data_IF_748127100784
#
_entry.id   IF_748127100784
#
_cell.length_a   1.000
_cell.length_b   1.000
_cell.length_c   1.000
_cell.angle_alpha   90.00
_cell.angle_beta   90.00
_cell.angle_gamma   90.00
#
_symmetry.space_group_name_H-M   'P 1'
#
loop_
_entity.id
_entity.type
_entity.pdbx_description
1 polymer ?
#
# COMPACT_ATOMS: atom_id res chain seq x y z
N UNK A 1 79.12 -9.22 2.57
CA UNK A 1 79.79 -8.26 2.50
C UNK A 1 78.68 -7.46 1.14
N UNK A 2 78.54 -6.25 2.13
CA UNK A 2 79.00 -4.85 2.69
C UNK A 2 79.43 -4.12 1.29
N UNK A 3 78.89 -3.00 1.45
CA UNK A 3 79.04 -1.47 0.82
C UNK A 3 78.13 -0.72 0.29
N UNK A 4 77.84 0.71 0.14
CA UNK A 4 78.11 1.22 1.86
C UNK A 4 76.76 2.87 1.01
N UNK A 5 76.33 3.64 1.65
CA UNK A 5 75.45 4.77 2.03
C UNK A 5 77.42 6.00 2.23
N UNK A 6 76.99 7.19 1.83
CA UNK A 6 76.39 8.44 2.29
C UNK A 6 75.25 8.76 1.90
N UNK A 7 74.80 9.77 2.06
CA UNK A 7 74.51 10.68 3.51
C UNK A 7 74.58 12.63 3.38
N UNK A 8 73.23 12.88 4.18
CA UNK A 8 73.93 14.12 3.74
C UNK A 8 72.93 14.91 2.95
N UNK A 9 71.97 16.27 2.94
CA UNK A 9 71.70 16.73 3.88
C UNK A 9 70.38 17.54 3.81
N UNK A 10 69.47 17.23 5.10
CA UNK A 10 68.61 18.58 4.86
C UNK A 10 68.35 19.93 4.56
N UNK A 11 67.66 20.48 3.43
CA UNK A 11 67.76 22.60 3.86
C UNK A 11 65.96 22.68 3.29
N UNK A 12 65.71 23.42 3.90
CA UNK A 12 63.75 23.76 4.32
C UNK A 12 63.55 24.87 3.15
N UNK A 13 62.28 24.05 2.15
CA UNK A 13 61.87 25.24 2.22
C UNK A 13 60.09 24.87 1.88
N UNK A 14 59.25 25.47 2.92
CA UNK A 14 57.62 25.06 2.80
C UNK A 14 57.24 26.21 1.83
N UNK A 15 56.38 25.34 1.26
CA UNK A 15 55.54 25.51 0.18
C UNK A 15 54.25 25.17 0.50
N UNK A 16 53.57 26.16 1.07
CA UNK A 16 51.85 25.92 1.18
C UNK A 16 51.29 25.99 -0.01
N UNK A 17 51.01 25.09 -0.63
CA UNK A 17 49.81 24.60 -1.37
C UNK A 17 48.70 25.02 -0.93
N UNK A 18 48.51 25.82 -0.76
CA UNK A 18 46.87 26.29 -0.14
C UNK A 18 45.47 25.41 -1.45
N UNK A 19 45.01 24.69 -0.65
CA UNK A 19 43.71 24.26 -1.77
C UNK A 19 42.61 25.45 -1.46
N UNK A 20 42.36 26.17 -2.54
CA UNK A 20 41.43 27.22 -2.15
C UNK A 20 40.28 26.13 -2.82
N UNK A 21 39.40 25.90 -1.78
CA UNK A 21 37.84 25.51 -2.05
C UNK A 21 37.12 26.31 -2.71
N UNK A 22 37.05 26.53 -4.43
CA UNK A 22 36.27 26.89 -5.04
C UNK A 22 34.42 26.49 -4.69
N UNK A 23 34.35 27.21 -3.62
CA UNK A 23 32.71 27.12 -3.45
C UNK A 23 31.68 27.23 -4.91
N UNK A 24 30.81 26.09 -5.17
CA UNK A 24 30.15 25.85 -6.05
C UNK A 24 28.73 25.63 -5.33
N UNK A 25 28.54 27.06 -4.81
CA UNK A 25 27.13 27.78 -4.22
C UNK A 25 26.28 28.02 -4.90
N UNK A 26 26.70 28.81 -6.80
CA UNK A 26 26.53 29.48 -7.54
C UNK A 26 25.01 28.88 -8.29
N UNK A 27 24.97 27.50 -8.93
CA UNK A 27 24.04 26.75 -9.67
C UNK A 27 23.20 26.05 -8.48
N UNK A 28 23.32 25.82 -7.58
CA UNK A 28 21.58 25.85 -6.73
C UNK A 28 20.65 26.78 -6.65
N UNK A 29 21.37 27.85 -6.75
CA UNK A 29 20.31 29.06 -6.24
C UNK A 29 19.53 29.25 -7.67
N UNK A 30 20.15 29.22 -8.73
CA UNK A 30 19.14 29.08 -10.11
C UNK A 30 18.01 28.15 -10.52
N UNK A 31 18.53 27.04 -9.88
CA UNK A 31 17.47 25.66 -10.12
C UNK A 31 16.28 26.17 -9.11
N UNK A 32 16.65 26.86 -7.77
CA UNK A 32 15.49 27.30 -6.74
C UNK A 32 14.43 28.01 -6.94
N UNK A 33 15.22 29.08 -8.11
CA UNK A 33 14.41 30.54 -8.74
C UNK A 33 13.35 30.20 -9.56
N UNK A 34 14.14 28.89 -10.89
CA UNK A 34 13.14 28.84 -11.92
C UNK A 34 12.39 28.03 -11.48
N UNK A 35 12.02 27.33 -9.91
CA UNK A 35 10.84 26.56 -9.80
C UNK A 35 9.62 27.25 -9.59
N UNK A 36 10.08 28.63 -9.24
CA UNK A 36 8.95 29.73 -8.55
C UNK A 36 8.07 30.06 -9.89
N UNK A 37 7.76 29.54 -10.87
CA UNK A 37 7.16 29.86 -11.93
C UNK A 37 5.72 28.95 -11.95
N UNK A 38 4.48 29.42 -10.84
CA UNK A 38 3.31 29.49 -11.26
C UNK A 38 2.61 28.23 -11.69
N UNK A 39 2.76 27.10 -10.98
CA UNK A 39 1.88 26.38 -10.34
C UNK A 39 0.95 26.75 -9.31
N UNK A 40 -0.22 27.24 -9.51
CA UNK A 40 -1.02 27.24 -8.65
C UNK A 40 -1.49 26.40 -7.85
N UNK A 41 -0.99 26.05 -6.62
CA UNK A 41 -0.87 25.56 -5.52
C UNK A 41 -2.45 25.37 -5.20
N UNK A 42 -3.10 24.26 -5.14
CA UNK A 42 -4.15 23.99 -4.39
C UNK A 42 -3.77 24.64 -2.99
N UNK A 43 -4.37 25.74 -3.10
CA UNK A 43 -4.24 25.90 -1.26
C UNK A 43 -4.67 24.35 -0.56
N UNK A 44 -3.97 23.96 0.38
CA UNK A 44 -4.65 22.79 1.30
C UNK A 44 -6.02 23.45 1.94
N UNK A 45 -7.05 22.83 1.86
CA UNK A 45 -8.61 23.41 1.91
C UNK A 45 -8.60 23.64 3.62
N UNK A 46 -8.55 24.70 4.23
CA UNK A 46 -8.78 25.24 5.51
C UNK A 46 -9.63 24.19 6.08
N UNK A 47 -8.56 23.28 6.96
CA UNK A 47 -9.08 22.06 8.01
C UNK A 47 -10.38 22.42 8.69
N UNK A 48 -11.66 22.19 7.69
CA UNK A 48 -12.84 22.03 8.58
C UNK A 48 -13.04 21.17 9.96
N UNK A 49 -13.52 21.57 11.00
CA UNK A 49 -13.85 20.40 12.01
C UNK A 49 -14.81 19.54 11.73
N UNK A 50 -14.98 18.24 12.06
CA UNK A 50 -15.62 17.03 11.50
C UNK A 50 -17.21 18.38 11.78
N UNK A 51 -17.72 17.81 10.67
CA UNK A 51 -18.99 18.50 10.37
C UNK A 51 -20.18 17.24 11.05
N UNK A 52 -21.68 17.77 11.63
CA UNK A 52 -22.30 17.06 11.97
C UNK A 52 -22.75 15.09 11.51
N UNK A 53 -22.04 15.16 10.03
CA UNK A 53 -22.43 14.08 9.68
C UNK A 53 -21.50 12.96 10.60
N UNK A 54 -20.31 13.21 11.45
CA UNK A 54 -19.99 12.17 11.79
C UNK A 54 -20.53 11.23 12.86
N UNK A 55 -21.54 12.29 13.28
CA UNK A 55 -22.54 11.64 14.37
C UNK A 55 -23.63 10.47 13.50
N UNK A 56 -23.54 10.85 12.34
CA UNK A 56 -24.72 9.38 11.52
C UNK A 56 -23.83 8.63 11.29
N UNK A 57 -22.36 8.04 11.51
CA UNK A 57 -21.82 7.05 11.28
C UNK A 57 -21.66 5.89 12.10
N UNK A 58 -21.98 6.58 13.39
CA UNK A 58 -22.34 5.22 14.62
C UNK A 58 -23.58 4.27 13.85
N UNK A 59 -24.78 4.90 13.54
CA UNK A 59 -25.96 4.15 13.29
C UNK A 59 -26.02 3.97 11.76
N UNK A 60 -25.24 3.42 11.05
CA UNK A 60 -25.23 3.11 8.95
C UNK A 60 -24.33 1.89 9.32
N UNK A 61 -24.99 0.55 9.44
CA UNK A 61 -24.43 -0.92 8.77
C UNK A 61 -23.65 -0.74 8.05
N UNK A 62 -22.49 -0.91 8.26
CA UNK A 62 -21.51 -0.59 7.05
C UNK A 62 -20.94 -2.76 6.70
N UNK A 63 -20.96 -3.06 5.73
CA UNK A 63 -21.99 -2.02 4.40
C UNK A 63 -23.65 -2.88 4.99
N UNK A 64 -24.45 -1.88 4.42
CA UNK A 64 -25.93 -2.17 4.38
C UNK A 64 -26.20 -4.01 4.15
N UNK A 65 -27.50 -4.32 4.22
CA UNK A 65 -28.20 -5.12 3.54
C UNK A 65 -28.05 -5.51 1.84
N UNK A 66 -27.39 -4.87 1.23
CA UNK A 66 -27.72 -4.61 -0.04
C UNK A 66 -26.18 -4.65 -0.23
N UNK A 67 -24.86 -5.10 0.63
CA UNK A 67 -23.92 -5.17 0.49
C UNK A 67 -23.37 -3.32 -0.12
N UNK A 68 -23.86 -2.48 0.39
CA UNK A 68 -23.37 -1.17 0.02
C UNK A 68 -23.05 -0.09 1.26
N UNK A 69 -22.08 0.19 1.05
CA UNK A 69 -21.39 1.67 1.93
C UNK A 69 -22.33 3.23 1.25
N UNK A 70 -23.07 3.53 1.70
CA UNK A 70 -23.65 4.66 1.40
C UNK A 70 -24.28 4.06 0.01
N UNK A 71 -23.96 4.79 -0.94
CA UNK A 71 -24.44 4.31 -2.24
C UNK A 71 -22.88 3.11 -3.18
N UNK A 72 -21.74 3.08 -2.37
CA UNK A 72 -20.99 2.38 -3.03
C UNK A 72 -20.97 1.10 -2.36
N UNK A 73 -20.62 -0.03 -3.88
CA UNK A 73 -20.56 -1.68 -2.92
C UNK A 73 -21.23 -1.68 -4.04
N UNK A 74 -22.09 -2.60 -3.33
CA UNK A 74 -22.95 -3.95 -4.28
C UNK A 74 -23.01 -4.91 -4.91
N UNK A 75 -23.98 -5.58 -5.79
CA UNK A 75 -23.49 -6.63 -6.75
C UNK A 75 -23.73 -6.66 -8.30
N UNK A 76 -22.95 -6.35 -8.54
CA UNK A 76 -23.05 -5.72 -10.08
C UNK A 76 -22.28 -6.83 -10.96
N UNK A 77 -22.56 -7.94 -10.90
CA UNK A 77 -22.25 -9.15 -11.75
C UNK A 77 -23.34 -10.10 -12.53
N UNK A 78 -23.09 -11.12 -13.19
CA UNK A 78 -23.87 -11.73 -13.68
C UNK A 78 -24.60 -12.67 -12.90
N UNK A 79 -26.20 -12.61 -13.07
CA UNK A 79 -26.52 -13.57 -12.37
C UNK A 79 -26.22 -14.95 -11.81
N UNK A 80 -25.41 -15.51 -12.89
CA UNK A 80 -24.94 -16.61 -12.39
C UNK A 80 -23.77 -16.98 -11.53
N UNK A 81 -23.17 -15.54 -11.18
CA UNK A 81 -22.49 -15.78 -9.60
C UNK A 81 -23.41 -15.03 -8.53
N UNK A 82 -24.35 -14.92 -8.21
CA UNK A 82 -25.21 -14.46 -7.64
C UNK A 82 -25.54 -15.85 -5.84
N UNK A 83 -25.71 -16.47 -6.59
CA UNK A 83 -25.97 -17.83 -5.73
C UNK A 83 -24.57 -18.27 -4.96
N UNK A 84 -23.79 -18.10 -5.65
CA UNK A 84 -22.21 -18.35 -5.00
C UNK A 84 -21.67 -17.25 -4.02
N UNK A 85 -21.93 -16.21 -4.36
CA UNK A 85 -22.00 -14.74 -3.80
C UNK A 85 -22.69 -14.92 -2.41
N UNK A 86 -23.90 -15.17 -2.41
CA UNK A 86 -25.00 -15.18 -1.44
C UNK A 86 -24.33 -16.70 -0.22
N UNK A 87 -24.21 -17.49 -0.87
CA UNK A 87 -23.66 -18.34 -0.30
C UNK A 87 -22.45 -18.39 0.55
N UNK A 88 -21.39 -17.32 -0.19
CA UNK A 88 -19.80 -16.80 0.53
C UNK A 88 -20.31 -16.13 2.02
N UNK A 89 -21.40 -14.94 1.48
CA UNK A 89 -21.93 -14.44 2.42
C UNK A 89 -22.22 -14.69 3.56
N UNK A 90 -23.16 -15.54 3.72
CA UNK A 90 -23.97 -16.65 4.44
C UNK A 90 -22.98 -17.47 5.15
N UNK A 91 -22.03 -17.98 4.42
CA UNK A 91 -20.51 -19.03 5.38
C UNK A 91 -19.63 -18.04 5.97
N UNK A 92 -19.06 -17.01 5.65
CA UNK A 92 -18.81 -15.94 6.05
C UNK A 92 -19.50 -15.58 7.50
N UNK A 93 -20.58 -15.09 7.63
CA UNK A 93 -21.36 -14.16 8.58
C UNK A 93 -21.37 -15.91 9.62
N UNK A 94 -21.49 -16.95 9.57
CA UNK A 94 -21.29 -17.75 10.26
C UNK A 94 -20.15 -18.11 11.01
N UNK A 95 -18.89 -18.48 10.01
CA UNK A 95 -17.86 -18.59 9.92
C UNK A 95 -17.13 -17.58 11.27
N UNK A 96 -17.40 -16.73 11.16
CA UNK A 96 -16.53 -15.43 11.79
C UNK A 96 -17.00 -15.29 13.28
N UNK A 97 -18.11 -15.61 13.19
CA UNK A 97 -18.34 -16.17 15.15
C UNK A 97 -18.35 -17.50 15.61
N UNK A 98 -17.96 -18.12 14.98
CA UNK A 98 -17.30 -19.40 15.37
C UNK A 98 -15.94 -19.54 16.32
N UNK A 99 -15.73 -19.71 17.80
CA UNK A 99 -14.73 -19.71 18.15
C UNK A 99 -14.05 -20.55 18.04
N UNK A 100 -14.06 -21.51 17.20
CA UNK A 100 -13.33 -22.78 16.14
C UNK A 100 -12.39 -22.41 15.01
N UNK A 101 -13.35 -21.34 14.47
CA UNK A 101 -12.69 -20.77 13.08
C UNK A 101 -11.33 -19.75 13.61
N UNK A 102 -11.81 -18.47 15.18
CA UNK A 102 -11.06 -17.71 15.13
C UNK A 102 -9.88 -18.01 15.76
N UNK A 103 -10.04 -19.75 16.72
CA UNK A 103 -8.72 -20.03 17.09
C UNK A 103 -7.73 -20.24 16.05
N UNK A 104 -8.17 -21.46 15.25
CA UNK A 104 -7.46 -21.98 13.70
C UNK A 104 -6.85 -20.75 13.04
N UNK A 105 -7.83 -19.67 12.43
CA UNK A 105 -7.32 -18.33 11.90
C UNK A 105 -5.95 -17.85 12.72
N UNK A 106 -6.46 -17.39 14.06
CA UNK A 106 -5.27 -16.56 15.00
C UNK A 106 -3.88 -17.59 15.32
N UNK A 107 -4.35 -18.87 15.45
CA UNK A 107 -2.80 -19.94 15.70
C UNK A 107 -2.29 -20.04 14.00
N UNK A 108 -2.38 -19.73 13.38
CA UNK A 108 -2.39 -19.88 11.88
C UNK A 108 -1.17 -18.52 11.38
N UNK A 109 -2.17 -17.11 12.02
CA UNK A 109 -1.13 -16.11 11.92
C UNK A 109 -0.27 -16.19 12.79
N UNK A 110 -0.40 -16.52 13.86
CA UNK A 110 0.40 -16.35 14.51
C UNK A 110 1.65 -16.94 13.94
N UNK A 111 1.51 -18.53 14.38
CA UNK A 111 2.56 -19.39 14.14
C UNK A 111 3.08 -19.37 12.65
N UNK A 112 2.43 -19.28 11.65
CA UNK A 112 2.17 -19.48 10.06
C UNK A 112 3.14 -17.98 9.31
N UNK A 113 2.19 -16.94 9.68
CA UNK A 113 2.50 -16.02 9.22
C UNK A 113 3.58 -14.90 9.95
N UNK A 114 3.82 -15.11 11.32
CA UNK A 114 4.43 -14.26 12.24
C UNK A 114 3.70 -13.10 12.58
N UNK A 115 2.68 -13.21 13.27
CA UNK A 115 1.57 -12.27 13.56
C UNK A 115 2.34 -12.16 15.16
N UNK A 116 1.91 -10.95 15.80
CA UNK A 116 1.92 -9.85 15.47
C UNK A 116 3.22 -9.21 15.33
N UNK A 117 2.91 -8.09 13.65
CA UNK A 117 3.62 -7.97 13.01
C UNK A 117 4.31 -6.56 14.34
N UNK A 118 5.60 -5.72 14.06
CA UNK A 118 6.24 -5.12 15.02
C UNK A 118 5.19 -3.64 14.66
N UNK A 119 5.38 -2.60 15.41
CA UNK A 119 5.01 -1.16 15.08
C UNK A 119 6.44 -0.46 15.66
N UNK A 120 7.32 -0.32 14.53
CA UNK A 120 8.82 0.12 14.68
C UNK A 120 8.66 1.61 14.74
N UNK A 121 9.34 2.19 15.55
CA UNK A 121 10.09 3.85 15.83
C UNK A 121 11.20 4.04 14.83
N UNK A 122 10.53 4.50 13.93
CA UNK A 122 11.81 5.20 12.60
C UNK A 122 12.54 6.11 12.89
N UNK A 123 13.59 6.03 13.57
CA UNK A 123 14.67 7.10 14.45
C UNK A 123 15.26 7.83 13.76
N UNK A 124 15.63 7.48 12.59
CA UNK A 124 16.13 8.25 11.57
C UNK A 124 15.34 8.52 10.59
N UNK A 125 14.32 8.55 10.03
CA UNK A 125 13.50 9.03 9.51
C UNK A 125 12.45 10.19 10.04
N UNK A 126 12.60 9.91 11.83
CA UNK A 126 11.79 10.57 12.12
C UNK A 126 13.01 12.20 12.65
N UNK A 127 14.20 11.98 12.51
CA UNK A 127 15.44 12.60 12.75
C UNK A 127 15.28 13.91 11.35
N UNK A 128 15.53 13.29 10.35
CA UNK A 128 15.23 13.11 8.85
C UNK A 128 13.85 14.32 9.01
N UNK A 129 12.40 14.46 9.20
CA UNK A 129 12.19 15.35 9.11
C UNK A 129 11.35 16.28 10.28
N UNK A 130 12.34 16.12 11.43
CA UNK A 130 12.03 17.36 12.49
C UNK A 130 12.88 18.46 12.17
N UNK A 131 12.57 19.75 13.05
CA UNK A 131 13.40 20.88 12.12
C UNK A 131 13.58 21.40 13.36
N UNK A 132 14.45 23.07 13.67
CA UNK A 132 15.06 23.35 14.89
C UNK A 132 13.35 23.72 14.68
N UNK A 133 14.04 24.16 16.62
CA UNK A 133 12.62 24.47 17.27
C UNK A 133 12.87 25.99 17.45
N UNK A 134 11.86 26.50 16.72
CA UNK A 134 11.82 28.46 16.21
C UNK A 134 12.17 29.02 18.07
N UNK A 135 11.36 28.21 18.90
CA UNK A 135 11.39 28.89 20.23
C UNK A 135 12.58 28.60 21.46
N UNK A 136 13.53 27.76 20.65
CA UNK A 136 15.05 27.75 21.55
C UNK A 136 16.46 28.19 20.94
N UNK A 137 17.06 28.75 22.16
CA UNK A 137 18.14 29.75 21.19
C UNK A 137 18.56 28.88 20.02
N UNK A 138 19.75 29.92 19.42
CA UNK A 138 20.05 29.70 17.51
C UNK A 138 20.75 28.30 17.98
N UNK A 139 21.54 28.09 18.55
CA UNK A 139 22.86 27.06 19.05
C UNK A 139 22.53 25.51 19.82
N UNK A 140 21.41 25.48 20.35
CA UNK A 140 20.23 24.14 20.73
C UNK A 140 20.37 23.65 19.72
N UNK A 141 20.37 22.22 20.60
CA UNK A 141 20.74 21.30 18.97
C UNK A 141 18.79 20.36 19.57
N UNK A 142 18.12 21.29 19.96
CA UNK A 142 16.67 20.64 20.06
C UNK A 142 15.79 20.81 18.65
N UNK A 143 15.41 19.76 18.31
CA UNK A 143 14.70 19.42 17.53
C UNK A 143 13.11 19.12 17.15
N UNK A 144 12.27 19.45 17.02
CA UNK A 144 10.83 19.41 16.99
C UNK A 144 10.16 18.99 16.08
N UNK A 145 9.23 18.05 15.75
CA UNK A 145 8.40 17.24 14.59
C UNK A 145 7.57 16.13 14.87
N UNK A 146 6.93 15.87 13.79
CA UNK A 146 6.42 14.37 14.30
C UNK A 146 7.29 13.18 14.49
N UNK A 147 6.82 11.99 15.31
CA UNK A 147 7.49 10.99 15.14
C UNK A 147 6.74 9.76 14.16
N UNK A 148 7.83 8.85 13.74
CA UNK A 148 7.00 8.33 12.94
C UNK A 148 7.08 6.58 12.78
N UNK A 149 6.15 5.85 13.12
CA UNK A 149 6.18 4.88 13.37
C UNK A 149 5.39 3.72 11.99
N UNK A 150 6.03 2.63 11.94
CA UNK A 150 6.12 1.75 10.26
C UNK A 150 5.62 0.60 11.07
N UNK A 151 4.16 0.31 10.60
CA UNK A 151 3.34 -0.92 10.85
C UNK A 151 3.89 -2.28 9.44
N UNK A 152 4.99 -3.08 10.27
CA UNK A 152 5.62 -3.97 9.90
C UNK A 152 4.77 -4.87 8.98
N UNK A 153 3.98 -4.56 8.06
CA UNK A 153 3.22 -5.89 7.57
C UNK A 153 4.08 -6.21 6.23
N UNK A 154 5.71 -5.84 5.92
CA UNK A 154 6.82 -6.14 5.21
C UNK A 154 7.28 -7.80 5.94
N UNK A 155 7.16 -8.01 7.29
CA UNK A 155 8.00 -8.98 7.56
C UNK A 155 7.04 -9.95 7.84
N UNK A 156 5.59 -10.03 7.34
CA UNK A 156 4.55 -11.15 7.73
C UNK A 156 4.82 -12.26 6.28
N UNK A 157 4.88 -13.61 6.86
CA UNK A 157 5.36 -14.43 5.64
C UNK A 157 5.12 -13.87 4.47
N UNK A 158 5.53 -14.63 3.40
CA UNK A 158 5.59 -13.89 1.61
C UNK A 158 6.09 -12.84 1.69
N UNK A 159 5.95 -11.94 2.63
CA UNK A 159 6.47 -10.43 2.71
C UNK A 159 5.70 -9.04 2.57
N UNK A 160 4.57 -9.23 2.21
CA UNK A 160 3.33 -8.08 2.53
C UNK A 160 2.04 -8.79 3.09
N UNK A 161 1.24 -7.93 3.41
CA UNK A 161 -0.10 -7.75 4.34
C UNK A 161 -1.19 -8.63 3.58
N UNK A 162 -0.69 -8.96 2.32
CA UNK A 162 -1.98 -10.05 1.48
C UNK A 162 -2.23 -11.81 1.78
N UNK A 163 -0.73 -12.15 2.78
CA UNK A 163 -1.43 -13.28 3.43
C UNK A 163 -2.35 -13.67 4.47
N UNK A 164 -2.64 -11.69 5.10
CA UNK A 164 -3.83 -12.36 6.08
C UNK A 164 -5.00 -12.56 5.38
N UNK A 165 -4.94 -12.10 4.34
CA UNK A 165 -6.43 -11.82 3.34
C UNK A 165 -6.37 -13.47 2.75
N UNK A 166 -5.45 -13.90 2.23
CA UNK A 166 -5.50 -15.53 1.46
C UNK A 166 -5.62 -16.73 2.81
N UNK A 167 -5.31 -16.50 3.67
CA UNK A 167 -5.40 -17.40 4.87
C UNK A 167 -6.76 -17.21 5.17
N UNK A 168 -7.49 -16.12 5.52
CA UNK A 168 -8.68 -16.22 5.82
C UNK A 168 -9.82 -16.64 4.62
N UNK A 169 -9.70 -15.90 3.40
CA UNK A 169 -10.29 -16.79 2.34
C UNK A 169 -10.32 -18.34 1.94
N UNK A 170 -8.62 -18.97 1.88
CA UNK A 170 -8.29 -20.40 1.87
C UNK A 170 -9.17 -21.05 3.25
N UNK A 171 -9.15 -20.60 4.01
CA UNK A 171 -10.02 -21.69 5.05
C UNK A 171 -11.95 -21.12 5.01
N UNK A 172 -12.27 -20.01 4.33
CA UNK A 172 -13.82 -20.04 3.86
C UNK A 172 -13.99 -21.04 2.87
N UNK A 173 -12.64 -20.93 1.80
CA UNK A 173 -12.62 -22.19 0.41
C UNK A 173 -12.98 -23.53 1.39
N UNK A 174 -12.60 -23.76 2.09
CA UNK A 174 -12.20 -24.95 2.53
C UNK A 174 -13.36 -25.66 4.00
N UNK A 175 -14.06 -24.84 4.14
CA UNK A 175 -15.64 -24.89 4.59
C UNK A 175 -16.50 -24.71 3.72
N UNK A 176 -16.55 -24.48 2.96
CA UNK A 176 -17.68 -24.62 1.45
C UNK A 176 -17.09 -25.73 0.58
N UNK A 177 -16.02 -26.17 0.98
CA UNK A 177 -15.66 -27.37 -0.01
C UNK A 177 -15.42 -27.67 -1.55
N UNK A 178 -14.47 -25.65 -1.64
CA UNK A 178 -14.00 -25.87 -2.71
C UNK A 178 -12.52 -26.35 -2.60
N UNK A 179 -12.21 -27.29 -4.13
CA UNK A 179 -10.58 -27.91 -3.53
C UNK A 179 -9.79 -26.82 -4.89
N UNK A 180 -10.57 -25.86 -5.61
CA UNK A 180 -10.01 -25.47 -6.76
C UNK A 180 -9.97 -24.18 -6.27
N UNK A 181 -8.58 -23.64 -6.14
CA UNK A 181 -8.33 -21.93 -6.12
C UNK A 181 -8.12 -20.86 -7.58
N UNK A 182 -9.02 -19.62 -7.45
CA UNK A 182 -8.10 -18.74 -8.71
C UNK A 182 -8.47 -17.60 -8.03
N UNK A 183 -7.09 -16.90 -8.29
CA UNK A 183 -6.45 -15.56 -7.98
C UNK A 183 -6.11 -14.50 -8.75
N UNK A 184 -6.07 -12.99 -9.46
CA UNK A 184 -5.33 -11.91 -10.01
C UNK A 184 -4.60 -11.80 -8.95
N UNK A 185 -2.98 -11.19 -10.02
CA UNK A 185 -2.07 -10.39 -9.63
C UNK A 185 -1.41 -9.43 -9.81
N UNK A 186 -1.20 -8.98 -10.15
CA UNK A 186 0.01 -7.47 -10.66
C UNK A 186 1.32 -7.10 -10.35
N UNK A 187 1.47 -7.15 -8.73
CA UNK A 187 2.87 -7.06 -8.67
C UNK A 187 3.64 -8.44 -8.32
N UNK A 188 2.36 -9.25 -8.43
CA UNK A 188 2.39 -10.98 -7.95
C UNK A 188 2.78 -11.12 -6.50
N UNK A 189 2.67 -10.38 -5.48
CA UNK A 189 2.29 -10.60 -3.99
C UNK A 189 1.13 -10.93 -3.75
N UNK A 190 -0.03 -10.93 -4.08
CA UNK A 190 -1.46 -11.56 -3.59
C UNK A 190 -1.14 -12.98 -4.38
N UNK A 191 -0.63 -13.28 -5.82
CA UNK A 191 -0.44 -14.40 -6.79
C UNK A 191 0.18 -15.67 -5.47
N UNK A 192 1.82 -14.90 -4.94
CA UNK A 192 2.63 -15.67 -4.15
C UNK A 192 1.65 -15.77 -2.91
N UNK A 193 0.83 -14.56 -2.31
CA UNK A 193 0.27 -14.96 -0.93
C UNK A 193 -0.90 -16.74 -1.18
N UNK A 194 -1.59 -16.32 -2.37
CA UNK A 194 -2.67 -17.18 -2.95
C UNK A 194 -1.82 -18.86 -2.90
N UNK A 195 -1.00 -18.78 -3.65
CA UNK A 195 -0.18 -19.98 -4.07
C UNK A 195 0.70 -20.34 -2.81
N UNK A 196 0.93 -19.60 -1.91
CA UNK A 196 1.54 -20.32 -0.86
C UNK A 196 0.30 -20.89 0.10
N UNK A 197 -1.06 -20.68 0.50
CA UNK A 197 -1.77 -20.81 1.12
C UNK A 197 -2.26 -21.86 0.98
N UNK A 198 -2.51 -21.93 -0.60
CA UNK A 198 -2.94 -23.01 -1.34
C UNK A 198 -2.31 -24.49 -1.53
N UNK A 199 -0.66 -24.60 -1.43
CA UNK A 199 0.15 -25.18 -1.32
C UNK A 199 0.07 -25.96 0.20
N UNK A 200 0.23 -24.89 1.39
CA UNK A 200 -0.23 -25.30 2.82
C UNK A 200 -1.51 -26.54 3.15
N UNK A 201 -2.25 -25.80 2.17
CA UNK A 201 -3.75 -26.78 2.38
C UNK A 201 -3.84 -27.86 1.65
N UNK A 202 -3.02 -28.08 0.69
CA UNK A 202 -3.24 -28.82 -0.63
C UNK A 202 -4.22 -28.85 -1.26
N UNK A 203 -4.84 -27.83 -1.92
CA UNK A 203 -5.24 -27.30 -2.73
C UNK A 203 -4.95 -26.53 -4.60
N UNK A 204 -5.82 -26.94 -5.27
CA UNK A 204 -5.16 -26.36 -6.57
C UNK A 204 -5.23 -25.20 -6.66
N UNK A 205 -4.36 -24.77 -7.14
CA UNK A 205 -4.06 -23.26 -7.50
C UNK A 205 -3.92 -23.00 -8.83
N UNK A 206 -4.43 -21.66 -9.05
CA UNK A 206 -4.42 -21.16 -10.79
C UNK A 206 -4.66 -19.67 -10.90
N UNK A 207 -2.87 -18.83 -10.71
CA UNK A 207 -3.17 -17.23 -10.49
C UNK A 207 -2.69 -17.07 -12.05
N UNK A 208 -4.03 -16.00 -12.51
CA UNK A 208 -4.29 -15.00 -13.79
C UNK A 208 -2.97 -13.74 -13.50
N UNK A 209 -1.66 -13.50 -14.27
CA UNK A 209 -1.32 -12.05 -13.84
C UNK A 209 -1.33 -11.91 -15.95
N UNK A 210 -1.40 -10.33 -15.56
CA UNK A 210 -0.72 -9.56 -16.80
C UNK A 210 0.65 -10.03 -17.37
N UNK A 211 0.56 -10.15 -19.18
CA UNK A 211 1.94 -10.65 -19.49
C UNK A 211 2.94 -9.60 -19.32
N UNK A 212 2.84 -8.61 -19.04
CA UNK A 212 3.34 -7.28 -19.36
C UNK A 212 4.55 -7.52 -17.55
N UNK A 213 2.95 -7.43 -16.57
CA UNK A 213 3.52 -7.74 -15.32
C UNK A 213 4.46 -8.84 -15.09
N UNK A 214 3.97 -9.85 -15.45
CA UNK A 214 4.87 -11.10 -15.85
C UNK A 214 6.37 -11.12 -15.89
N UNK A 215 6.46 -10.32 -16.82
CA UNK A 215 7.92 -10.15 -17.10
C UNK A 215 8.48 -8.63 -16.17
N UNK A 216 7.95 -8.09 -15.72
CA UNK A 216 8.67 -7.14 -14.71
C UNK A 216 8.41 -7.54 -13.55
N UNK A 217 7.73 -8.14 -12.79
CA UNK A 217 7.76 -9.22 -11.57
C UNK A 217 8.44 -10.66 -11.84
N UNK A 218 8.94 -11.48 -12.30
CA UNK A 218 9.55 -12.76 -12.88
C UNK A 218 9.87 -13.33 -11.85
N UNK A 219 10.24 -12.61 -10.69
CA UNK A 219 10.60 -13.41 -9.22
C UNK A 219 9.26 -13.60 -8.99
N UNK A 220 8.58 -12.90 -8.82
CA UNK A 220 7.27 -13.43 -8.19
C UNK A 220 6.73 -14.87 -8.60
N UNK A 221 6.58 -14.70 -10.18
CA UNK A 221 5.79 -15.66 -11.75
C UNK A 221 6.90 -16.97 -11.00
N UNK A 222 8.04 -17.03 -10.71
CA UNK A 222 8.76 -18.07 -10.61
C UNK A 222 8.70 -18.59 -8.69
N UNK A 223 8.44 -17.75 -8.06
CA UNK A 223 7.92 -18.45 -6.80
C UNK A 223 6.67 -19.60 -6.63
N UNK A 224 6.40 -18.70 -7.08
CA UNK A 224 4.69 -19.19 -7.72
C UNK A 224 4.55 -20.30 -7.98
N UNK A 225 4.98 -20.73 -8.89
CA UNK A 225 5.00 -22.30 -10.08
C UNK A 225 5.96 -23.11 -8.41
N UNK A 226 6.84 -22.68 -8.34
CA UNK A 226 7.94 -23.34 -6.97
C UNK A 226 7.18 -23.64 -5.70
N UNK A 227 5.98 -23.35 -6.05
CA UNK A 227 5.24 -23.10 -4.68
C UNK A 227 3.91 -24.07 -5.42
N UNK A 228 3.82 -24.81 -6.79
CA UNK A 228 2.80 -25.91 -7.35
C UNK A 228 1.94 -25.22 -7.72
N UNK A 229 1.66 -23.54 -7.93
CA UNK A 229 0.65 -23.18 -8.67
C UNK A 229 0.51 -22.84 -10.41
N UNK A 230 -0.33 -22.96 -11.04
CA UNK A 230 -0.18 -23.11 -12.36
C UNK A 230 -0.29 -21.09 -12.45
N UNK A 231 0.57 -20.49 -13.41
CA UNK A 231 0.59 -19.24 -13.70
C UNK A 231 0.02 -18.99 -15.16
N UNK A 232 -1.24 -18.36 -15.32
CA UNK A 232 -1.68 -18.15 -16.77
C UNK A 232 -1.72 -16.45 -17.25
N UNK A 233 -0.34 -16.08 -17.80
CA UNK A 233 -0.43 -14.69 -18.72
C UNK A 233 -1.79 -14.84 -19.55
N UNK A 234 -2.29 -13.41 -19.13
CA UNK A 234 -3.28 -12.55 -19.60
C UNK A 234 -2.73 -11.40 -20.90
N UNK A 235 -2.83 -11.87 -21.86
CA UNK A 235 -2.45 -11.35 -22.81
C UNK A 235 -3.67 -10.06 -23.78
N UNK A 236 -4.50 -10.20 -22.93
CA UNK A 236 -5.84 -9.04 -23.59
C UNK A 236 -5.58 -7.95 -23.04
N UNK A 237 -5.93 -6.57 -23.47
CA UNK A 237 -6.04 -5.81 -22.91
C UNK A 237 -4.47 -4.92 -22.91
N UNK A 238 -4.35 -4.39 -21.85
CA UNK A 238 -3.25 -3.75 -21.54
C UNK A 238 -2.46 -4.87 -20.99
N UNK A 239 -2.61 -5.64 -20.85
CA UNK A 239 -1.71 -7.14 -19.81
C UNK A 239 -1.16 -6.44 -18.74
N UNK A 240 -2.30 -5.98 -17.96
CA UNK A 240 -1.56 -5.80 -16.32
C UNK A 240 -2.60 -6.24 -15.66
N UNK A 241 -2.88 -5.94 -14.46
CA UNK A 241 -3.85 -6.33 -13.47
C UNK A 241 -5.09 -6.23 -13.51
N UNK A 242 -5.68 -5.09 -14.31
CA UNK A 242 -7.59 -5.46 -14.16
C UNK A 242 -7.58 -6.05 -15.41
N UNK A 243 -7.08 -6.87 -16.54
CA UNK A 243 -7.31 -7.63 -17.61
C UNK A 243 -6.95 -9.12 -17.03
N UNK A 244 -5.89 -9.18 -15.78
CA UNK A 244 -6.04 -10.33 -15.16
C UNK A 244 -6.70 -10.57 -13.75
N UNK A 245 -7.63 -9.41 -13.66
CA UNK A 245 -9.09 -9.48 -12.75
C UNK A 245 -10.22 -9.63 -13.67
N UNK A 246 -10.48 -9.33 -15.06
CA UNK A 246 -11.39 -9.59 -15.88
C UNK A 246 -11.42 -11.16 -16.23
N UNK A 247 -10.10 -12.09 -16.75
CA UNK A 247 -10.13 -12.83 -16.95
C UNK A 247 -10.19 -14.41 -15.26
N UNK A 248 -9.92 -13.65 -14.33
CA UNK A 248 -10.28 -14.67 -13.10
C UNK A 248 -11.34 -14.39 -12.82
N UNK A 249 -12.43 -13.48 -13.29
CA UNK A 249 -13.75 -12.99 -13.30
C UNK A 249 -14.28 -14.30 -14.17
N UNK A 250 -14.10 -14.30 -15.40
CA UNK A 250 -14.30 -14.71 -16.19
C UNK A 250 -14.16 -16.62 -15.77
N UNK A 251 -13.13 -16.69 -15.38
CA UNK A 251 -12.90 -18.05 -15.31
C UNK A 251 -14.08 -18.82 -14.21
N UNK A 252 -14.32 -17.48 -13.03
CA UNK A 252 -15.33 -18.40 -11.62
C UNK A 252 -16.75 -18.13 -12.39
N UNK A 253 -16.82 -17.36 -13.26
CA UNK A 253 -18.60 -17.68 -13.97
C UNK A 253 -18.65 -19.14 -14.29
N UNK A 254 -17.68 -19.55 -15.45
CA UNK A 254 -17.43 -20.79 -15.73
C UNK A 254 -17.39 -22.07 -14.73
N UNK A 255 -16.61 -21.81 -13.76
CA UNK A 255 -16.29 -23.04 -12.77
C UNK A 255 -16.64 -22.89 -11.60
N UNK A 256 -17.62 -21.93 -11.23
CA UNK A 256 -18.06 -21.31 -9.96
C UNK A 256 -18.72 -22.89 -8.93
N UNK A 257 -18.77 -23.84 -9.40
CA UNK A 257 -19.33 -25.06 -8.60
C UNK A 257 -18.03 -25.41 -7.71
N UNK A 258 -17.29 -25.60 -8.78
CA UNK A 258 -15.77 -26.48 -7.63
C UNK A 258 -14.81 -25.38 -7.55
N UNK A 259 -14.93 -24.14 -7.95
CA UNK A 259 -14.04 -22.71 -7.82
C UNK A 259 -14.51 -22.12 -6.46
N UNK A 260 -13.41 -21.36 -5.92
CA UNK A 260 -13.17 -20.30 -4.84
C UNK A 260 -12.03 -19.07 -5.73
N UNK A 261 -12.92 -17.97 -5.77
CA UNK A 261 -12.03 -16.93 -6.32
C UNK A 261 -11.65 -16.32 -4.46
N UNK A 262 -10.36 -16.45 -4.18
CA UNK A 262 -9.46 -15.05 -3.31
C UNK A 262 -9.33 -13.88 -4.29
N UNK A 263 -10.23 -13.29 -4.31
CA UNK A 263 -10.04 -11.57 -4.71
C UNK A 263 -8.89 -11.22 -3.98
N UNK A 264 -7.75 -10.38 -4.38
CA UNK A 264 -6.89 -9.77 -3.63
C UNK A 264 -6.71 -8.15 -2.83
N UNK A 265 -8.18 -8.38 -2.79
CA UNK A 265 -7.93 -6.06 -2.33
C UNK A 265 -9.54 -6.27 -1.66
N UNK A 266 -9.39 -4.98 -1.02
CA UNK A 266 -11.31 -4.60 -0.51
C UNK A 266 -12.45 -3.81 -1.36
N UNK A 267 -12.28 -4.82 -2.67
CA UNK A 267 -12.56 -4.23 -4.19
C UNK A 267 -13.74 -5.49 -4.29
N UNK A 268 -13.99 -5.55 -5.70
CA UNK A 268 -15.31 -5.97 -6.37
C UNK A 268 -16.56 -6.18 -5.41
N UNK A 269 -17.18 -7.39 -6.13
CA UNK A 269 -18.92 -7.41 -5.36
C UNK A 269 -18.60 -7.61 -3.94
N UNK A 270 -19.80 -7.14 -3.06
CA UNK A 270 -20.14 -7.95 -2.11
C UNK A 270 -20.19 -9.14 -2.08
N UNK A 271 -19.39 -9.93 -1.38
CA UNK A 271 -19.13 -9.83 0.08
C UNK A 271 -17.46 -9.80 0.27
N UNK A 272 -17.32 -9.21 -0.97
CA UNK A 272 -15.62 -9.16 -0.63
C UNK A 272 -14.67 -8.04 -0.19
N UNK A 273 -15.36 -6.74 -0.42
CA UNK A 273 -15.01 -5.73 0.04
C UNK A 273 -14.78 -6.09 1.68
N UNK A 274 -16.17 -6.33 2.28
CA UNK A 274 -16.22 -6.84 3.62
C UNK A 274 -14.92 -7.94 4.95
N UNK A 275 -15.61 -8.88 3.59
CA UNK A 275 -14.87 -9.99 4.03
C UNK A 275 -13.02 -9.64 3.72
N UNK A 276 -12.72 -8.62 3.12
CA UNK A 276 -11.22 -8.75 2.58
C UNK A 276 -10.91 -7.67 4.04
N UNK A 277 -11.91 -6.76 4.32
CA UNK A 277 -11.50 -5.50 5.71
C UNK A 277 -10.98 -6.36 6.44
N UNK A 278 -12.14 -7.26 6.89
CA UNK A 278 -11.91 -7.64 8.19
C UNK A 278 -10.72 -8.93 8.38
N UNK A 279 -10.88 -9.53 7.70
CA UNK A 279 -9.14 -10.10 7.74
C UNK A 279 -8.04 -9.06 7.55
N UNK A 280 -7.95 -7.86 6.73
CA UNK A 280 -7.37 -7.49 6.80
C UNK A 280 -6.80 -6.26 8.58
N UNK A 281 -8.01 -6.38 8.39
CA UNK A 281 -8.26 -5.09 10.34
C UNK A 281 -7.00 -5.86 11.59
N UNK A 282 -7.06 -6.85 11.41
CA UNK A 282 -5.75 -7.06 12.48
C UNK A 282 -4.53 -6.39 12.00
N UNK A 283 -4.42 -6.01 11.40
CA UNK A 283 -2.99 -4.68 11.00
C UNK A 283 -3.27 -3.54 11.91
N UNK A 284 -4.90 -2.80 11.97
CA UNK A 284 -5.37 -1.92 12.80
C UNK A 284 -5.21 -1.76 14.08
N UNK A 285 -6.04 -3.35 14.61
CA UNK A 285 -6.03 -4.10 15.92
C UNK A 285 -4.50 -3.78 16.54
N UNK A 286 -3.76 -4.56 16.17
CA UNK A 286 -2.05 -4.68 16.50
C UNK A 286 -2.34 -3.00 16.70
N UNK A 287 -1.95 -2.19 15.28
CA UNK A 287 -1.53 -0.89 15.71
C UNK A 287 -2.10 0.03 16.57
N UNK A 288 -3.23 -0.08 17.14
CA UNK A 288 -3.93 0.68 18.18
C UNK A 288 -3.64 -0.11 19.35
N UNK A 289 -3.00 -1.32 19.80
CA UNK A 289 -2.61 -1.82 20.58
C UNK A 289 -1.47 -1.57 20.90
N UNK A 290 -0.48 -1.76 20.40
CA UNK A 290 1.37 -1.46 20.00
C UNK A 290 0.80 0.41 20.12
N UNK A 291 0.06 0.82 19.83
CA UNK A 291 -0.16 2.50 20.20
C UNK A 291 -0.14 3.12 21.72
N UNK A 292 -1.04 2.33 22.51
CA UNK A 292 -1.17 2.39 23.68
C UNK A 292 0.19 1.64 24.70
N UNK A 293 0.68 0.66 24.23
CA UNK A 293 2.53 0.35 24.78
C UNK A 293 2.93 1.11 24.42
N UNK A 294 3.28 1.69 23.25
CA UNK A 294 4.28 2.87 22.96
C UNK A 294 4.31 3.89 23.41
N UNK A 295 3.33 4.60 23.34
CA UNK A 295 3.39 5.82 23.74
C UNK A 295 1.81 6.26 24.53
N UNK A 296 1.40 5.34 24.79
CA UNK A 296 0.25 5.53 26.24
C UNK A 296 -0.86 6.42 25.65
N UNK A 297 -1.33 6.42 24.07
CA UNK A 297 -2.63 6.79 23.66
C UNK A 297 -2.96 6.20 22.13
N UNK A 298 -3.47 6.76 21.64
CA UNK A 298 -4.52 6.40 19.84
C UNK A 298 -3.15 7.73 19.38
N UNK A 299 -2.89 7.14 17.86
CA UNK A 299 -1.78 7.99 16.82
C UNK A 299 -2.91 9.14 16.59
N UNK A 300 -2.25 10.49 15.94
CA UNK A 300 -2.53 11.47 15.29
C UNK A 300 -2.93 10.89 13.70
N UNK A 301 -2.17 10.18 13.02
CA UNK A 301 -2.39 9.96 11.83
C UNK A 301 -2.04 8.52 11.71
N UNK A 302 -2.85 8.39 10.62
CA UNK A 302 -2.76 7.14 10.14
C UNK A 302 -2.32 7.12 8.58
N UNK A 303 -1.40 6.39 7.79
CA UNK A 303 -0.76 6.81 6.43
C UNK A 303 -0.69 5.31 6.23
N UNK A 304 -1.45 5.40 4.61
CA UNK A 304 -1.16 4.09 3.98
C UNK A 304 -1.24 4.03 2.17
N UNK A 305 -0.61 3.74 1.63
CA UNK A 305 -0.81 3.53 0.04
C UNK A 305 -2.23 2.76 -0.28
N UNK A 306 -2.92 3.46 -1.75
CA UNK A 306 -4.43 3.33 -1.87
C UNK A 306 -4.48 2.20 -3.65
N UNK A 307 -4.27 1.26 -3.72
CA UNK A 307 -4.17 0.98 -4.94
C UNK A 307 -6.07 0.06 -5.11
N UNK A 308 -6.27 -0.95 -4.82
CA UNK A 308 -7.75 -1.51 -4.52
C UNK A 308 -7.92 -1.52 -3.22
N UNK A 309 -7.44 -1.11 -2.27
CA UNK A 309 -7.37 -0.59 -0.80
C UNK A 309 -6.95 -1.24 0.45
N UNK A 310 -6.48 -2.54 0.73
CA UNK A 310 -7.04 -3.56 1.46
C UNK A 310 -6.32 -3.45 2.32
N UNK A 311 -4.70 -2.78 2.34
CA UNK A 311 -3.98 -2.62 3.30
C UNK A 311 -4.16 -1.49 4.31
N UNK A 312 -4.77 -0.29 3.95
CA UNK A 312 -5.30 0.88 4.34
C UNK A 312 -6.48 0.65 4.81
N UNK A 313 -7.37 0.15 4.78
CA UNK A 313 -8.61 -0.32 5.41
C UNK A 313 -7.95 -1.19 6.40
N UNK A 314 -7.44 -2.32 6.02
CA UNK A 314 -6.99 -3.25 7.36
C UNK A 314 -6.23 -2.05 8.27
N UNK A 315 -5.28 -0.96 7.71
CA UNK A 315 -4.82 -0.75 9.07
C UNK A 315 -5.84 0.63 10.13
N UNK A 316 -7.01 1.25 8.72
CA UNK A 316 -8.26 2.50 9.30
C UNK A 316 -8.90 1.85 10.14
N UNK A 317 -9.46 0.72 9.68
CA UNK A 317 -11.11 0.17 10.25
C UNK A 317 -11.42 0.21 11.48
N UNK A 318 -10.42 -0.04 12.44
CA UNK A 318 -10.52 -0.21 14.06
C UNK A 318 -10.36 1.18 14.29
N UNK A 319 -10.25 2.44 13.68
CA UNK A 319 -9.66 3.46 14.38
C UNK A 319 -11.04 4.21 12.99
N UNK A 320 -11.97 4.24 12.42
CA UNK A 320 -13.06 4.82 12.09
C UNK A 320 -13.79 5.58 12.81
N UNK A 321 -13.70 5.00 14.25
CA UNK A 321 -15.40 5.60 14.97
C UNK A 321 -13.97 6.67 16.04
N UNK A 322 -12.68 6.91 15.78
CA UNK A 322 -11.85 7.44 16.84
C UNK A 322 -11.38 8.92 15.43
N UNK A 323 -12.70 9.36 16.15
CA UNK A 323 -12.77 11.19 15.35
C UNK A 323 -11.43 12.09 15.28
N UNK A 324 -10.76 12.19 16.77
CA UNK A 324 -9.68 12.50 16.70
C UNK A 324 -8.02 11.79 15.59
N UNK A 325 -8.28 10.63 14.62
CA UNK A 325 -7.26 9.75 14.63
C UNK A 325 -7.19 10.47 12.87
N UNK A 326 -6.84 11.38 12.37
CA UNK A 326 -6.39 11.30 11.20
C UNK A 326 -6.40 9.82 10.08
N UNK A 327 -6.83 9.36 8.85
CA UNK A 327 -6.65 8.56 7.93
C UNK A 327 -6.62 8.84 6.42
N UNK A 328 -5.56 8.82 6.17
CA UNK A 328 -4.74 9.41 4.99
C UNK A 328 -4.29 8.11 4.10
N UNK A 329 -5.10 8.22 3.04
CA UNK A 329 -4.49 7.56 1.87
C UNK A 329 -4.26 7.98 0.59
N UNK A 330 -3.06 7.17 0.15
CA UNK A 330 -1.90 8.21 -1.07
C UNK A 330 -1.89 7.00 -2.19
N UNK A 331 -2.30 7.81 -3.10
CA UNK A 331 -2.70 7.14 -4.41
C UNK A 331 -1.45 6.99 -5.58
N UNK A 332 -1.32 6.50 -6.32
CA UNK A 332 -0.47 6.59 -7.34
C UNK A 332 -0.69 7.51 -8.65
N UNK A 333 -0.01 8.88 -8.41
CA UNK A 333 0.02 9.81 -9.34
C UNK A 333 0.35 9.50 -10.68
N UNK A 334 1.09 8.79 -11.04
CA UNK A 334 2.00 8.45 -12.05
C UNK A 334 3.00 8.84 -12.72
N UNK A 335 3.03 9.83 -13.61
CA UNK A 335 3.63 10.67 -14.59
C UNK A 335 3.21 12.20 -13.63
N UNK A 336 2.18 12.14 -12.99
CA UNK A 336 1.26 13.42 -12.59
C UNK A 336 -0.14 13.42 -13.02
N UNK A 337 -1.04 13.56 -11.98
CA UNK A 337 -2.51 13.89 -12.11
C UNK A 337 -2.91 14.72 -13.54
N UNK A 338 -2.40 15.53 -13.63
CA UNK A 338 -2.81 16.37 -14.83
C UNK A 338 -2.28 15.82 -16.24
N UNK A 339 -1.62 14.47 -16.24
CA UNK A 339 -1.31 13.89 -17.14
C UNK A 339 -2.70 12.82 -17.39
N UNK A 340 -2.55 11.66 -18.81
CA UNK A 340 -3.45 10.44 -18.80
C UNK A 340 -2.80 9.51 -18.15
N UNK A 341 -1.59 9.23 -17.67
CA UNK A 341 -0.55 8.29 -16.86
C UNK A 341 -0.50 8.51 -15.19
N UNK A 342 -1.63 7.84 -15.02
CA UNK A 342 -1.91 7.92 -13.14
C UNK A 342 -2.73 6.97 -12.94
N UNK A 343 -2.75 6.67 -12.10
CA UNK A 343 -4.09 5.30 -11.03
C UNK A 343 -4.36 6.32 -9.79
N UNK A 344 -4.50 7.47 -9.79
CA UNK A 344 -5.44 8.33 -9.03
C UNK A 344 -6.17 8.65 -8.42
N UNK A 345 -7.34 7.47 -8.37
CA UNK A 345 -8.53 7.37 -8.61
C UNK A 345 -10.01 7.96 -7.41
N UNK A 346 -9.56 7.99 -6.43
CA UNK A 346 -10.61 9.02 -5.70
C UNK A 346 -10.10 10.99 -5.83
N UNK A 347 -8.46 10.61 -6.24
CA UNK A 347 -8.68 11.91 -6.62
C UNK A 347 -9.11 12.43 -8.51
N UNK A 348 -9.23 11.71 -9.36
CA UNK A 348 -9.05 12.49 -10.43
C UNK A 348 -10.72 11.43 -11.24
N UNK A 349 -10.99 10.34 -10.56
CA UNK A 349 -11.74 9.57 -10.68
C UNK A 349 -13.81 10.21 -10.83
N UNK A 350 -14.36 9.32 -11.04
CA UNK A 350 -15.81 9.75 -10.76
C UNK A 350 -16.63 8.07 -10.63
N UNK A 351 -17.65 8.46 -10.26
CA UNK A 351 -18.31 7.26 -9.80
C UNK A 351 -18.89 6.36 -11.06
N UNK A 352 -18.59 5.19 -10.80
CA UNK A 352 -19.65 4.06 -12.08
C UNK A 352 -19.44 2.69 -11.38
N UNK A 353 -19.36 1.94 -12.29
CA UNK A 353 -19.15 -0.03 -11.91
C UNK A 353 -18.02 0.09 -12.74
N UNK A 354 -17.24 -0.95 -11.77
CA UNK A 354 -16.15 -1.67 -12.09
C UNK A 354 -15.68 -3.39 -11.32
N UNK A 355 -15.60 -4.18 -12.01
CA UNK A 355 -15.46 -5.39 -11.37
C UNK A 355 -16.19 -5.85 -10.51
N UNK A 356 -17.32 -5.87 -10.38
CA UNK A 356 -18.69 -5.82 -9.19
C UNK A 356 -19.29 -5.06 -8.33
N UNK A 357 -18.10 -4.15 -8.18
CA UNK A 357 -19.05 -3.00 -7.27
C UNK A 357 -19.40 -1.50 -7.92
N UNK A 358 -19.76 -0.67 -7.42
CA UNK A 358 -20.19 1.28 -7.61
C UNK A 358 -19.21 1.61 -6.82
N UNK A 359 -18.37 2.29 -7.03
CA UNK A 359 -17.14 2.73 -6.48
C UNK A 359 -16.60 3.99 -7.37
N UNK A 360 -15.55 4.86 -6.98
CA UNK A 360 -14.44 5.87 -8.32
C UNK A 360 -14.15 4.92 -8.85
N UNK A 361 -14.01 5.23 -9.82
CA UNK A 361 -12.98 4.56 -10.94
C UNK A 361 -12.51 5.76 -12.02
N UNK A 362 -11.18 5.49 -12.89
CA UNK A 362 -10.92 6.34 -13.68
C UNK A 362 -11.54 5.94 -15.35
N UNK A 363 -12.60 6.73 -15.72
CA UNK A 363 -13.16 6.47 -16.93
C UNK A 363 -13.11 7.74 -17.81
N UNK A 364 -13.59 7.55 -19.12
CA UNK A 364 -13.99 8.67 -20.06
C UNK A 364 -15.41 9.66 -20.24
N UNK A 365 -15.43 10.02 -20.88
CA UNK A 365 -16.80 10.97 -20.40
C UNK A 365 -18.18 9.75 -20.97
N UNK A 366 -17.68 8.61 -21.89
CA UNK A 366 -18.59 7.93 -22.51
C UNK A 366 -18.44 6.42 -21.53
N UNK A 367 -17.88 6.26 -20.58
CA UNK A 367 -18.16 5.45 -18.94
C UNK A 367 -16.62 4.62 -19.36
N UNK A 368 -15.95 4.35 -20.40
CA UNK A 368 -15.33 3.45 -20.82
C UNK A 368 -13.99 3.97 -19.80
N UNK A 369 -13.33 2.74 -19.63
CA UNK A 369 -12.24 2.82 -18.60
C UNK A 369 -10.84 3.36 -18.81
N UNK A 370 -10.25 4.34 -18.68
CA UNK A 370 -9.35 4.79 -18.63
C UNK A 370 -8.10 3.70 -18.08
N UNK A 371 -6.68 3.44 -19.24
CA UNK A 371 -5.83 2.85 -18.50
C UNK A 371 -4.49 3.25 -17.47
N UNK A 372 -4.96 2.40 -16.20
CA UNK A 372 -3.90 3.41 -15.35
C UNK A 372 -2.76 3.44 -15.17
N UNK A 373 -1.72 4.08 -14.67
CA UNK A 373 -0.44 4.09 -14.84
C UNK A 373 0.30 4.88 -13.65
N UNK A 374 1.02 3.43 -13.23
CA UNK A 374 2.31 3.59 -12.17
C UNK A 374 3.68 2.71 -12.24
N UNK A 375 4.47 3.24 -11.51
CA UNK A 375 6.05 2.30 -11.54
C UNK A 375 5.44 1.58 -10.44
N UNK A 376 4.52 1.23 -9.72
CA UNK A 376 4.40 0.18 -8.79
C UNK A 376 2.92 -0.70 -9.50
N UNK A 377 3.55 -2.13 -9.69
CA UNK A 377 2.31 -2.58 -10.21
C UNK A 377 0.95 -3.18 -9.50
N UNK A 378 1.32 -2.54 -7.92
CA UNK A 378 0.24 -3.10 -6.77
C UNK A 378 -0.53 -1.45 -6.95
N UNK A 379 0.09 -0.80 -7.28
CA UNK A 379 -1.27 0.73 -7.41
C UNK A 379 -1.42 0.76 -8.82
N UNK A 380 -1.05 0.52 -9.91
CA UNK A 380 -1.82 0.48 -11.21
C UNK A 380 -3.06 -0.29 -11.37
N UNK A 381 -4.26 0.28 -10.80
CA UNK A 381 -5.44 -0.32 -10.78
C UNK A 381 -6.22 0.86 -11.00
N UNK A 382 -7.11 1.55 -11.75
CA UNK A 382 -8.63 2.24 -12.18
C UNK A 382 -9.19 2.53 -11.35
N UNK A 383 -9.41 1.45 -10.61
CA UNK A 383 -10.59 0.94 -9.41
C UNK A 383 -9.83 1.40 -7.65
N UNK A 384 -11.25 1.67 -6.94
CA UNK A 384 -10.62 1.53 -5.46
C UNK A 384 -11.77 0.69 -4.71
N UNK A 385 -11.67 0.09 -3.62
CA UNK A 385 -12.54 -0.35 -2.75
C UNK A 385 -13.77 0.37 -2.71
N UNK A 386 -14.96 -0.19 -2.62
CA UNK A 386 -16.08 0.97 -2.04
C UNK A 386 -16.15 1.39 -0.88
N UNK A 387 -15.60 1.12 0.15
CA UNK A 387 -15.45 1.91 1.38
C UNK A 387 -15.06 3.37 1.32
N UNK A 388 -13.45 3.00 1.12
CA UNK A 388 -12.67 4.22 0.58
C UNK A 388 -13.35 5.34 0.06
N UNK A 389 -14.37 5.07 -1.17
CA UNK A 389 -15.18 6.19 -1.97
C UNK A 389 -16.10 6.69 -0.80
N UNK A 390 -16.46 5.35 -0.24
CA UNK A 390 -17.59 5.90 1.13
C UNK A 390 -16.98 7.02 2.15
N UNK A 391 -15.95 6.55 2.74
CA UNK A 391 -14.96 7.56 3.78
C UNK A 391 -14.25 8.23 3.42
N UNK A 392 -13.95 8.80 1.62
CA UNK A 392 -13.70 10.37 0.76
C UNK A 392 -15.16 10.95 1.12
N UNK A 393 -16.54 10.32 0.57
CA UNK A 393 -17.72 11.18 0.82
C UNK A 393 -18.33 11.47 1.60
N UNK A 394 -17.92 10.52 2.63
CA UNK A 394 -18.35 11.43 4.03
C UNK A 394 -17.18 12.40 5.08
N UNK A 395 -16.26 12.93 4.61
CA UNK A 395 -15.22 13.28 5.27
C UNK A 395 -14.10 12.44 5.46
N UNK A 396 -14.39 11.88 6.20
CA UNK A 396 -13.89 10.45 7.26
C UNK A 396 -12.38 10.10 7.11
N UNK A 397 -11.83 10.27 5.26
CA UNK A 397 -10.74 10.12 5.40
C UNK A 397 -10.35 10.72 4.28
N UNK A 398 -8.87 11.34 4.27
CA UNK A 398 -8.26 12.31 3.35
C UNK A 398 -7.60 10.90 2.60
N UNK A 399 -7.55 11.42 0.55
CA UNK A 399 -6.69 10.74 -0.34
C UNK A 399 -6.00 12.00 -0.74
N UNK A 400 -4.82 11.60 -1.11
CA UNK A 400 -3.96 12.35 -1.59
C UNK A 400 -3.20 11.65 -2.91
N UNK A 401 -2.11 12.06 -3.72
CA UNK A 401 -1.75 11.38 -4.87
C UNK A 401 0.03 11.58 -5.15
N UNK A 402 0.72 10.94 -5.14
CA UNK A 402 2.45 10.89 -5.26
C UNK A 402 3.30 10.45 -6.73
N UNK A 403 3.68 10.71 -7.10
CA UNK A 403 4.06 11.05 -8.55
C UNK A 403 5.13 9.86 -8.37
N UNK A 404 5.52 8.73 -9.53
CA UNK A 404 6.57 7.68 -9.63
C UNK A 404 8.05 8.29 -9.13
N UNK A 405 8.36 9.08 -9.60
CA UNK A 405 9.41 10.03 -9.21
C UNK A 405 9.63 10.16 -7.51
N UNK A 406 8.46 10.93 -7.05
CA UNK A 406 8.44 10.72 -5.32
C UNK A 406 8.67 9.94 -4.66
N UNK A 407 7.74 8.54 -5.15
CA UNK A 407 8.05 7.56 -4.68
C UNK A 407 9.27 6.93 -4.99
N UNK A 408 10.21 6.90 -5.95
CA UNK A 408 11.15 6.22 -6.24
C UNK A 408 11.86 7.11 -4.95
N UNK A 409 11.85 8.13 -4.89
CA UNK A 409 12.94 9.21 -3.67
C UNK A 409 12.62 8.81 -2.60
N UNK A 410 11.54 8.36 -2.07
CA UNK A 410 11.32 7.90 -0.70
C UNK A 410 11.67 6.17 -0.80
N UNK A 411 11.71 5.72 -1.34
CA UNK A 411 12.47 4.49 -1.62
C UNK A 411 13.89 4.29 -1.32
N UNK A 412 14.10 5.34 -1.53
CA UNK A 412 15.69 5.28 -1.84
C UNK A 412 16.34 5.99 -0.35
N UNK A 413 15.36 7.12 0.16
CA UNK A 413 15.31 7.55 1.66
C UNK A 413 15.24 6.72 2.28
N UNK A 414 14.14 6.05 2.65
CA UNK A 414 13.83 5.19 3.66
C UNK A 414 14.89 3.80 3.82
N UNK A 415 15.41 3.59 2.38
CA UNK A 415 16.30 2.47 2.79
C UNK A 415 17.79 2.63 3.38
N UNK A 416 18.14 3.85 2.86
CA UNK A 416 19.29 4.72 3.33
C UNK A 416 18.94 5.02 5.04
N UNK A 417 17.88 5.66 5.43
CA UNK A 417 17.92 5.89 6.78
C UNK A 417 18.05 4.88 7.77
N UNK A 418 16.86 4.09 7.59
CA UNK A 418 16.28 2.97 8.30
C UNK A 418 16.94 1.50 8.04
N UNK A 419 17.75 1.46 7.05
CA UNK A 419 18.23 0.09 6.21
C UNK A 419 16.51 -1.22 6.41
N UNK A 420 15.80 -0.69 5.63
CA UNK A 420 14.55 -0.86 4.99
C UNK A 420 14.29 -1.06 3.85
N UNK A 421 14.13 -1.83 3.10
CA UNK A 421 13.75 -1.63 1.64
C UNK A 421 12.38 -1.72 1.44
N UNK A 422 11.56 -0.57 1.20
CA UNK A 422 9.71 -0.46 1.17
C UNK A 422 9.69 -0.89 -0.30
N UNK A 423 8.66 -1.92 -0.47
CA UNK A 423 7.87 -1.70 -1.75
C UNK A 423 7.30 -0.56 -2.51
N UNK A 424 7.78 -0.42 -3.46
CA UNK A 424 7.31 0.47 -3.94
C UNK A 424 5.95 1.17 -3.66
N UNK A 425 5.12 -0.14 -3.80
CA UNK A 425 3.86 0.69 -2.99
C UNK A 425 3.40 1.10 -2.16
N UNK A 426 4.46 0.72 -1.02
CA UNK A 426 4.64 1.26 0.83
C UNK A 426 5.74 3.00 0.04
N UNK A 427 6.66 2.49 -0.91
CA UNK A 427 7.38 4.16 -1.04
C UNK A 427 6.12 5.39 -1.56
N UNK A 428 4.56 5.33 -1.48
CA UNK A 428 3.92 6.02 -2.22
C UNK A 428 3.58 7.07 -1.11
N UNK A 429 3.33 5.96 0.40
CA UNK A 429 2.78 6.98 1.37
C UNK A 429 3.84 7.46 1.88
N UNK A 430 4.90 6.28 1.99
CA UNK A 430 6.31 7.57 2.47
C UNK A 430 6.38 8.60 1.83
N UNK A 431 6.20 8.68 0.66
CA UNK A 431 6.67 10.10 0.19
C UNK A 431 5.50 10.86 0.34
N UNK A 432 4.76 10.76 0.55
CA UNK A 432 3.55 11.59 1.22
C UNK A 432 4.10 12.70 2.63
N UNK A 433 4.94 11.85 3.03
CA UNK A 433 5.49 12.46 4.64
C UNK A 433 6.48 13.74 4.30
N UNK A 434 7.09 14.13 3.26
CA UNK A 434 6.97 15.76 2.72
C UNK A 434 6.41 16.25 2.60
N UNK A 435 5.52 16.60 1.89
CA UNK A 435 4.71 17.49 2.49
C UNK A 435 3.99 17.21 3.91
N UNK A 436 3.64 15.76 4.57
CA UNK A 436 2.98 15.81 5.43
C UNK A 436 3.74 16.30 6.76
N UNK A 437 4.74 16.18 7.00
CA UNK A 437 5.56 16.45 8.45
C UNK A 437 5.50 17.62 8.74
N UNK A 438 6.15 18.83 7.49
CA UNK A 438 6.18 20.21 7.80
C UNK A 438 5.61 20.66 8.02
N UNK A 439 3.90 19.81 7.92
CA UNK A 439 2.76 20.37 8.73
C UNK A 439 2.45 20.26 10.16
N UNK A 440 2.80 19.27 10.51
CA UNK A 440 2.73 18.89 12.04
C UNK A 440 3.16 19.02 13.10
N UNK A 441 2.63 19.47 14.15
CA UNK A 441 2.96 19.72 15.60
C UNK A 441 4.21 18.97 15.83
N UNK A 442 4.79 19.75 16.65
CA UNK A 442 5.82 18.91 17.80
C UNK A 442 5.03 17.81 18.47
N UNK A 443 5.77 16.26 18.19
CA UNK A 443 5.42 15.36 19.24
C UNK A 443 4.11 14.69 18.30
N UNK A 444 3.26 14.70 17.64
CA UNK A 444 2.72 14.17 16.55
C UNK A 444 2.91 12.84 16.28
N UNK A 445 2.18 11.52 16.34
CA UNK A 445 2.30 10.46 16.75
C UNK A 445 1.52 10.01 15.04
N UNK A 446 2.50 9.60 13.91
CA UNK A 446 2.39 9.18 12.70
C UNK A 446 2.71 7.16 12.25
N UNK A 447 1.37 6.54 12.17
CA UNK A 447 1.81 5.70 12.01
C UNK A 447 1.49 5.58 10.17
N UNK A 448 2.51 4.59 9.84
CA UNK A 448 2.49 4.68 8.08
C UNK A 448 2.33 2.92 8.31
N UNK A 449 1.51 2.23 7.57
CA UNK A 449 1.29 1.41 6.80
C UNK A 449 2.09 0.61 5.87
N UNK A 450 3.77 -0.36 6.68
CA UNK A 450 4.80 -0.27 5.70
C UNK A 450 4.08 -1.52 4.99
N UNK A 451 3.42 -1.77 4.03
CA UNK A 451 2.51 -2.46 3.29
C UNK A 451 3.05 -4.11 2.85
N UNK A 452 4.10 -3.58 2.43
CA UNK A 452 5.23 -4.88 2.26
C UNK A 452 6.54 -4.66 1.93
N UNK A 453 7.73 -5.83 1.69
CA UNK A 453 9.53 -5.57 1.44
C UNK A 453 9.38 -5.60 -0.21
N UNK A 454 10.45 -4.84 -0.42
CA UNK A 454 10.65 -4.51 -2.19
C UNK A 454 11.57 -5.29 -2.77
N UNK A 455 11.91 -6.44 -2.23
CA UNK A 455 13.20 -7.74 -3.18
C UNK A 455 12.19 -7.67 -4.59
N UNK A 456 10.91 -7.44 -4.56
CA UNK A 456 10.53 -8.10 -6.02
C UNK A 456 10.69 -6.66 -6.86
N UNK A 457 11.29 -5.28 -5.95
CA UNK A 457 10.73 -4.41 -7.20
C UNK A 457 12.42 -3.56 -7.35
N UNK A 458 13.48 -4.56 -6.58
CA UNK A 458 14.80 -4.16 -6.71
C UNK A 458 15.28 -3.91 -8.43
N UNK A 459 14.90 -5.31 -9.38
CA UNK A 459 15.04 -5.04 -10.62
C UNK A 459 14.73 -3.88 -11.34
N UNK A 460 13.37 -3.50 -11.02
CA UNK A 460 12.31 -2.27 -11.40
C UNK A 460 13.64 -0.97 -11.14
N UNK A 461 13.93 -1.02 -9.94
CA UNK A 461 14.17 0.06 -9.58
C UNK A 461 15.94 0.25 -10.19
N UNK A 462 16.79 -0.75 -10.36
CA UNK A 462 18.31 -0.99 -11.33
C UNK A 462 17.88 -0.28 -12.20
N UNK A 463 16.99 -0.93 -13.12
CA UNK A 463 16.77 -0.35 -14.34
C UNK A 463 16.44 1.04 -14.25
N UNK A 464 15.52 1.91 -13.64
CA UNK A 464 15.19 3.07 -13.56
C UNK A 464 16.47 3.60 -12.99
N UNK A 465 17.57 3.99 -12.17
CA UNK A 465 18.53 4.28 -11.59
C UNK A 465 19.82 4.17 -12.88
N UNK A 466 19.65 3.62 -13.85
CA UNK A 466 20.66 3.14 -14.78
C UNK A 466 21.82 2.83 -14.03
N UNK A 467 21.92 1.83 -13.00
CA UNK A 467 22.59 1.24 -12.56
C UNK A 467 23.17 -0.08 -12.98
N UNK A 468 24.06 -0.28 -13.84
CA UNK A 468 24.40 -1.45 -13.93
C UNK A 468 24.67 -2.82 -12.93
N UNK A 469 24.43 -4.39 -12.45
CA UNK A 469 24.96 -4.83 -11.66
C UNK A 469 25.96 -5.60 -11.50
#
# INVERSE_FOLDING_TARGET
LASARPGLSASSSRRTVGWQAVSHSAGFKKLAESVRGTVKVRAVAEIKPATAESAKMKDVARPDSFGRYGQFGGKYVPETLMAALDNLEKTYNETIKDPAFQAEFNSILKDYVGRESPLYFAERLTQHYSRPDPDAPADSPRRIGPHIYLKREDLNHTGAHKINNAIGQVLLAKRIGKKRIIAETGAGQHGVATATVCARFGLDCIVYMGAEDMRRQALNVFRMRLLGAEVRAVHSGTRTLKDATSEAIRDWVTNVDTTHYILGSAAGPHPYPMIVRDFQAIIGREAKKQSFEKFGRLPDVLLACVGGGSNAMGLFHDFVEDEGVRMIGVEAAGHGVHTDKHAATLTAGEVGVLHGAMSYLLQDSDGQIIEPHSISAGLDYPGVGPEHSFLKDIGRAEYFSVTDDEALQAFKRVSRLEGIIPALETSHALAYLEYLCPQLADGTKVIVCFSGRGDKDVNTVINLLGEDL
#
